data_IF_205556668225
#
_entry.id   IF_205556668225
#
_cell.length_a   1.000
_cell.length_b   1.000
_cell.length_c   1.000
_cell.angle_alpha   90.00
_cell.angle_beta   90.00
_cell.angle_gamma   90.00
#
_symmetry.space_group_name_H-M   'P 1'
#
loop_
_entity.id
_entity.type
_entity.pdbx_description
1 polymer ?
#
# COMPACT_ATOMS: atom_id res chain seq x y z
N UNK A 1 10.77 3.47 22.12
CA UNK A 1 11.42 2.63 21.16
C UNK A 1 10.32 2.46 19.69
N UNK A 2 11.20 3.10 18.64
CA UNK A 2 10.24 2.84 17.66
C UNK A 2 10.07 1.35 17.13
N UNK A 3 8.41 1.70 16.87
CA UNK A 3 7.67 0.20 16.40
C UNK A 3 8.45 -0.35 14.85
N UNK A 4 8.25 -1.61 14.60
CA UNK A 4 9.13 -1.64 13.52
C UNK A 4 8.13 -1.80 12.25
N UNK A 5 7.45 -0.41 12.52
CA UNK A 5 6.81 -0.81 10.73
C UNK A 5 6.65 -0.99 9.60
N UNK A 6 8.48 -1.11 9.63
CA UNK A 6 8.58 -1.67 8.05
C UNK A 6 8.27 -3.09 8.10
N UNK A 7 8.61 -3.59 9.02
CA UNK A 7 8.45 -5.39 9.09
C UNK A 7 7.04 -5.35 8.89
N UNK A 8 5.81 -4.35 9.69
CA UNK A 8 4.62 -3.96 9.61
C UNK A 8 3.88 -4.40 8.29
N UNK A 9 4.94 -3.02 7.70
CA UNK A 9 4.33 -3.13 6.36
C UNK A 9 4.40 -4.40 4.99
N UNK A 10 5.73 -5.05 5.31
CA UNK A 10 6.20 -6.14 4.73
C UNK A 10 4.79 -7.63 5.04
N UNK A 11 4.55 -7.67 6.24
CA UNK A 11 3.58 -8.49 6.61
C UNK A 11 2.07 -8.14 5.73
N UNK A 12 1.63 -6.72 5.73
CA UNK A 12 1.14 -6.13 5.20
C UNK A 12 0.61 -6.73 3.45
N UNK A 13 1.85 -6.65 2.84
CA UNK A 13 2.22 -6.67 1.54
C UNK A 13 2.01 -7.99 1.23
N UNK A 14 2.39 -9.12 2.19
CA UNK A 14 2.37 -10.41 1.67
C UNK A 14 1.07 -10.88 1.90
N UNK A 15 0.14 -10.21 2.95
CA UNK A 15 -1.00 -10.36 3.39
C UNK A 15 -2.29 -10.29 2.28
N UNK A 16 -1.91 -8.59 1.47
CA UNK A 16 -2.80 -7.86 0.82
C UNK A 16 -2.31 -9.03 -0.44
N UNK A 17 -1.13 -9.31 -0.85
CA UNK A 17 -0.72 -10.22 -2.37
C UNK A 17 -1.14 -11.50 -2.47
N UNK A 18 -0.89 -12.71 -0.89
CA UNK A 18 -1.66 -13.33 -1.22
C UNK A 18 -3.04 -13.71 -1.31
N UNK A 19 -3.82 -13.02 -0.78
CA UNK A 19 -5.22 -12.54 -0.28
C UNK A 19 -6.08 -12.66 -2.23
N UNK A 20 -5.38 -11.42 -2.97
CA UNK A 20 -5.50 -11.24 -4.10
C UNK A 20 -5.51 -12.08 -5.07
N UNK A 21 -3.84 -13.12 -5.09
CA UNK A 21 -3.68 -14.34 -5.91
C UNK A 21 -4.68 -15.13 -5.61
N UNK A 22 -4.95 -15.45 -4.53
CA UNK A 22 -6.26 -16.80 -3.65
C UNK A 22 -7.40 -16.11 -4.70
N UNK A 23 -7.65 -14.94 -4.39
CA UNK A 23 -9.28 -15.01 -5.05
C UNK A 23 -9.33 -14.42 -7.08
N UNK A 24 -8.14 -14.04 -7.25
CA UNK A 24 -8.39 -14.60 -8.49
C UNK A 24 -7.99 -16.12 -9.48
N UNK A 25 -7.65 -16.73 -8.45
CA UNK A 25 -7.41 -18.07 -9.09
C UNK A 25 -9.14 -18.95 -8.19
N UNK A 26 -10.16 -17.99 -8.27
CA UNK A 26 -10.81 -18.41 -7.55
C UNK A 26 -11.08 -19.65 -6.37
N UNK A 27 -10.15 -19.51 -5.72
CA UNK A 27 -10.44 -20.16 -4.04
C UNK A 27 -11.44 -19.11 -3.26
N UNK A 28 -12.45 -20.05 -3.18
CA UNK A 28 -13.41 -19.99 -2.49
C UNK A 28 -13.51 -19.54 -1.03
N UNK A 29 -12.01 -20.48 -0.69
CA UNK A 29 -12.05 -20.65 0.60
C UNK A 29 -11.16 -19.79 1.52
N UNK A 30 -10.60 -18.66 0.64
CA UNK A 30 -9.68 -17.75 1.09
C UNK A 30 -10.22 -16.85 2.15
N UNK A 31 -9.39 -16.59 3.08
CA UNK A 31 -10.11 -15.70 4.48
C UNK A 31 -8.39 -14.48 4.85
N UNK A 32 -9.25 -13.39 4.33
CA UNK A 32 -7.76 -12.36 4.72
C UNK A 32 -7.46 -12.62 6.40
N UNK A 33 -8.29 -12.79 7.23
CA UNK A 33 -8.07 -12.75 8.79
C UNK A 33 -7.19 -14.17 8.92
N UNK A 34 -7.32 -15.54 8.38
CA UNK A 34 -6.39 -16.28 8.51
C UNK A 34 -4.59 -15.90 7.90
N UNK A 35 -4.78 -15.60 6.92
CA UNK A 35 -3.84 -15.24 6.33
C UNK A 35 -3.13 -14.03 7.16
N UNK A 36 -3.60 -13.09 7.44
CA UNK A 36 -3.28 -12.18 8.31
C UNK A 36 -2.75 -12.40 9.55
N UNK A 37 -3.12 -13.56 10.24
CA UNK A 37 -2.86 -14.12 11.69
C UNK A 37 -1.67 -14.80 12.00
N UNK A 38 -1.50 -15.87 9.97
CA UNK A 38 -0.35 -16.57 10.13
C UNK A 38 0.47 -16.00 9.75
N UNK A 39 0.61 -14.80 8.83
CA UNK A 39 2.01 -13.91 9.04
C UNK A 39 2.27 -12.73 10.45
N UNK A 40 1.35 -12.89 10.61
CA UNK A 40 1.88 -11.96 12.53
C UNK A 40 2.32 -12.91 13.36
N UNK A 41 2.02 -14.23 13.12
CA UNK A 41 2.87 -15.24 13.73
C UNK A 41 4.18 -15.37 13.72
N UNK A 42 4.79 -15.23 12.45
CA UNK A 42 5.67 -15.37 11.92
C UNK A 42 6.94 -14.30 12.86
N UNK A 43 6.00 -12.80 12.99
CA UNK A 43 6.85 -11.94 13.51
C UNK A 43 6.43 -11.43 14.68
N UNK A 44 5.98 -12.12 15.60
CA UNK A 44 5.27 -11.91 16.88
C UNK A 44 5.84 -11.28 17.62
N UNK A 45 7.42 -11.33 18.32
CA UNK A 45 8.29 -10.99 18.56
C UNK A 45 8.94 -10.00 18.05
N UNK A 46 8.76 -9.86 16.34
CA UNK A 46 9.66 -8.57 16.10
C UNK A 46 8.86 -7.45 15.32
N UNK A 47 7.17 -7.55 15.84
CA UNK A 47 6.05 -6.41 15.45
C UNK A 47 5.42 -6.54 16.76
N UNK A 48 5.79 -5.11 17.35
CA UNK A 48 5.56 -4.59 18.44
C UNK A 48 3.66 -3.94 18.21
N UNK A 49 3.70 -3.10 17.08
CA UNK A 49 1.97 -2.91 16.65
C UNK A 49 1.61 -3.45 15.62
N UNK A 50 0.70 -4.69 16.11
CA UNK A 50 0.35 -5.44 15.67
C UNK A 50 -1.06 -5.04 14.79
N UNK A 51 -1.67 -3.64 15.40
CA UNK A 51 -2.73 -2.80 14.92
C UNK A 51 -2.61 -2.19 14.00
N UNK A 52 -1.34 -1.74 13.74
CA UNK A 52 -0.77 -0.93 12.52
C UNK A 52 -1.25 -1.54 11.16
N UNK A 53 -0.56 -2.69 11.03
CA UNK A 53 -0.57 -4.00 10.47
C UNK A 53 -1.87 -3.89 9.88
N UNK A 54 -3.09 -4.81 10.78
CA UNK A 54 -4.14 -4.97 10.74
C UNK A 54 -5.60 -3.40 10.28
N UNK A 55 -4.31 -2.17 10.58
CA UNK A 55 -5.24 -1.08 9.87
C UNK A 55 -5.08 -0.92 8.61
N UNK A 56 -3.56 -1.28 8.32
CA UNK A 56 -3.18 -1.32 6.70
C UNK A 56 -4.11 -2.21 5.70
N UNK A 57 -4.07 -3.82 6.27
CA UNK A 57 -4.45 -4.31 5.54
C UNK A 57 -6.25 -4.40 5.34
N UNK A 58 -7.09 -3.93 6.46
CA UNK A 58 -8.04 -3.93 6.29
C UNK A 58 -8.54 -2.67 5.78
N UNK A 59 -7.53 -1.61 6.13
CA UNK A 59 -7.72 -0.43 5.52
C UNK A 59 -7.94 -0.61 3.57
N UNK A 60 -6.78 -0.86 3.22
CA UNK A 60 -6.77 -1.12 1.69
C UNK A 60 -7.75 -1.78 1.46
N UNK A 61 -8.00 -2.56 2.04
CA UNK A 61 -9.12 -3.62 1.61
C UNK A 61 -10.73 -3.17 1.41
N UNK A 62 -11.00 -2.35 2.34
CA UNK A 62 -11.84 -1.53 1.96
C UNK A 62 -12.27 -0.15 1.29
N UNK A 63 -10.95 -0.06 1.24
CA UNK A 63 -10.76 1.40 0.22
C UNK A 63 -10.19 1.29 -1.32
N UNK A 64 -10.45 -0.11 -1.51
CA UNK A 64 -9.12 -0.58 -2.52
C UNK A 64 -9.82 -0.19 -3.85
N UNK A 65 -11.27 0.11 -4.23
CA UNK A 65 -11.95 0.73 -5.13
C UNK A 65 -11.11 2.45 -5.44
N UNK A 66 -11.51 2.53 -4.23
CA UNK A 66 -11.32 4.42 -4.21
C UNK A 66 -10.09 4.42 -4.55
N UNK A 67 -8.94 3.88 -3.75
CA UNK A 67 -7.10 3.81 -4.43
C UNK A 67 -7.29 3.68 -5.81
N UNK A 68 -7.91 2.39 -6.33
CA UNK A 68 -7.45 2.20 -7.96
C UNK A 68 -7.65 3.51 -8.47
N UNK A 69 -8.96 3.80 -8.43
CA UNK A 69 -9.82 5.27 -9.04
C UNK A 69 -8.33 6.93 -9.33
N UNK A 70 -7.97 6.58 -7.87
CA UNK A 70 -7.14 7.76 -8.28
C UNK A 70 -5.76 6.74 -8.68
N UNK A 71 -5.31 5.98 -8.41
CA UNK A 71 -3.90 5.45 -9.33
C UNK A 71 -4.28 5.60 -10.99
N UNK A 72 -5.30 5.18 -11.47
CA UNK A 72 -4.65 5.20 -12.75
C UNK A 72 -5.55 6.30 -13.52
N UNK A 73 -5.54 7.53 -13.28
CA UNK A 73 -5.19 9.11 -14.02
C UNK A 73 -3.67 9.16 -13.76
N UNK A 74 -2.85 8.69 -12.53
CA UNK A 74 -1.56 9.08 -12.15
C UNK A 74 -0.49 7.66 -13.00
N UNK A 75 -1.05 6.76 -13.00
CA UNK A 75 -0.09 5.65 -14.25
C UNK A 75 -1.45 5.69 -15.08
N UNK A 76 -1.30 6.19 -16.18
CA UNK A 76 -2.45 6.08 -17.34
C UNK A 76 -1.76 4.85 -18.40
N UNK A 77 -0.90 4.90 -18.78
CA UNK A 77 0.09 3.44 -19.29
C UNK A 77 -0.56 2.36 -19.21
N UNK A 78 -1.01 2.22 -18.18
CA UNK A 78 -1.50 0.80 -18.05
C UNK A 78 -2.63 0.64 -17.26
N UNK A 79 -3.46 -0.03 -17.54
CA UNK A 79 -4.68 -0.72 -16.49
C UNK A 79 -4.14 -1.13 -15.37
N UNK A 80 -4.88 -0.68 -14.23
CA UNK A 80 -4.98 -1.01 -12.95
C UNK A 80 -4.29 -2.58 -12.60
N UNK A 81 -5.13 -3.53 -13.56
CA UNK A 81 -4.53 -4.73 -13.78
C UNK A 81 -3.85 -5.38 -14.46
N UNK A 82 -3.34 -4.58 -15.25
CA UNK A 82 -1.84 -5.03 -15.70
C UNK A 82 -0.78 -4.36 -15.25
N UNK A 83 -1.00 -3.77 -13.93
CA UNK A 83 0.50 -3.50 -13.36
C UNK A 83 0.49 -5.04 -12.23
N UNK A 84 1.92 -4.91 -12.24
CA UNK A 84 2.37 -6.27 -11.96
C UNK A 84 1.86 -6.15 -10.33
N UNK A 85 1.37 -7.43 -9.74
CA UNK A 85 0.45 -7.23 -8.50
C UNK A 85 1.51 -6.89 -7.45
N UNK A 86 2.62 -6.85 -7.34
CA UNK A 86 3.64 -6.77 -6.43
C UNK A 86 3.58 -5.31 -6.37
N UNK A 87 3.92 -4.44 -7.30
CA UNK A 87 3.97 -2.76 -7.44
C UNK A 87 2.33 -2.29 -7.44
N UNK A 88 1.64 -3.02 -7.84
CA UNK A 88 0.42 -2.90 -7.69
C UNK A 88 -0.76 -3.33 -5.99
N UNK A 89 0.12 -3.61 -5.25
CA UNK A 89 -0.47 -3.54 -3.81
C UNK A 89 0.60 -2.95 -2.95
N UNK A 90 1.69 -2.11 -3.69
CA UNK A 90 3.28 -1.50 -3.28
C UNK A 90 2.03 -0.08 -3.21
N UNK A 91 1.69 0.06 -4.42
CA UNK A 91 0.99 1.27 -4.69
C UNK A 91 0.14 2.06 -3.91
N UNK A 92 -1.00 0.75 -3.51
CA UNK A 92 -2.35 0.64 -2.82
C UNK A 92 -2.04 0.85 -1.24
N UNK A 93 -1.00 0.17 -0.41
CA UNK A 93 -0.47 0.48 0.52
C UNK A 93 0.11 2.12 0.30
N UNK A 94 0.55 2.58 -0.24
CA UNK A 94 1.36 3.62 -0.46
C UNK A 94 0.08 5.08 -0.18
N UNK A 95 -0.77 4.76 -1.49
CA UNK A 95 -1.90 5.76 -1.29
C UNK A 95 -2.71 5.96 -0.26
N UNK A 96 -2.57 4.19 0.87
CA UNK A 96 -3.75 4.37 1.83
C UNK A 96 -2.73 5.19 2.50
N UNK A 97 -1.73 5.18 2.71
CA UNK A 97 -1.17 5.80 4.31
C UNK A 97 -1.06 7.48 3.65
N UNK A 98 -0.84 7.62 2.71
CA UNK A 98 -0.80 9.40 2.03
C UNK A 98 -2.36 9.43 2.30
N UNK A 99 -3.09 9.10 2.36
CA UNK A 99 -4.70 9.45 2.55
C UNK A 99 -5.16 9.51 3.92
N UNK A 100 -4.95 8.58 4.24
CA UNK A 100 -6.01 8.20 5.37
C UNK A 100 -5.18 7.65 7.09
N UNK A 101 -3.54 7.79 6.76
CA UNK A 101 -2.75 7.27 7.70
C UNK A 101 -1.84 8.71 8.27
N UNK A 102 -2.36 9.83 7.17
CA UNK A 102 -1.40 11.52 7.61
C UNK A 102 -0.93 12.02 8.83
N UNK A 103 -2.01 11.24 9.92
CA UNK A 103 -1.85 11.59 11.04
C UNK A 103 -0.41 11.09 11.89
N UNK A 104 -0.75 9.97 11.41
CA UNK A 104 0.76 9.05 12.51
C UNK A 104 2.11 8.57 11.38
N UNK A 105 1.84 8.79 10.08
CA UNK A 105 2.96 8.63 8.99
C UNK A 105 2.67 9.20 8.14
N UNK A 106 4.20 10.66 8.44
CA UNK A 106 4.16 11.44 7.66
C UNK A 106 4.55 11.04 5.96
N UNK A 107 3.75 11.65 5.45
CA UNK A 107 4.34 11.56 3.65
C UNK A 107 5.11 11.23 3.12
N UNK A 108 6.30 11.99 3.51
CA UNK A 108 7.54 10.95 2.84
C UNK A 108 8.11 10.29 3.33
N UNK A 109 7.53 9.48 4.77
CA UNK A 109 7.72 8.32 5.39
C UNK A 109 7.12 7.17 4.68
N UNK A 110 5.93 7.29 4.48
CA UNK A 110 5.07 6.49 3.72
C UNK A 110 5.73 6.37 1.91
N UNK A 111 5.95 7.22 1.18
CA UNK A 111 6.98 6.69 0.13
C UNK A 111 7.98 6.38 0.13
N UNK A 112 8.94 6.50 1.12
CA UNK A 112 9.62 6.00 1.46
C UNK A 112 9.77 4.59 1.43
N UNK A 113 9.19 4.10 2.51
CA UNK A 113 8.85 2.78 2.81
C UNK A 113 8.32 2.06 1.62
N UNK A 114 7.14 2.73 0.78
CA UNK A 114 6.94 2.19 -0.40
C UNK A 114 8.36 1.64 -1.53
N UNK A 115 9.21 2.63 -1.15
CA UNK A 115 10.08 2.20 -2.51
C UNK A 115 11.00 1.31 -1.93
N UNK A 116 10.79 1.49 -0.78
CA UNK A 116 12.04 0.34 -0.13
C UNK A 116 11.01 -1.11 -0.02
N UNK A 117 9.73 -1.28 0.17
CA UNK A 117 9.46 -2.26 -0.01
C UNK A 117 9.41 -2.99 -1.60
N UNK A 118 9.06 -1.65 -2.99
CA UNK A 118 9.37 -2.06 -4.00
C UNK A 118 10.89 -2.77 -4.20
N UNK A 119 11.86 -2.08 -3.78
CA UNK A 119 13.74 -2.60 -4.20
C UNK A 119 13.60 -3.97 -3.44
N UNK A 120 12.98 -4.35 -2.07
CA UNK A 120 13.01 -5.74 -1.66
C UNK A 120 12.59 -6.60 -2.64
N UNK A 121 11.50 -6.54 -3.26
CA UNK A 121 10.23 -7.36 -3.63
C UNK A 121 9.22 -7.37 -4.87
N UNK A 122 9.98 -6.08 -5.65
CA UNK A 122 9.72 -5.64 -7.20
C UNK A 122 10.68 -6.18 -8.03
N UNK A 123 10.59 -6.01 -8.93
CA UNK A 123 11.34 -5.71 -9.93
C UNK A 123 12.91 -4.49 -10.38
N UNK A 124 13.74 -4.66 -11.39
CA UNK A 124 14.41 -3.44 -11.38
C UNK A 124 13.70 -2.00 -11.20
N UNK A 125 12.90 -1.80 -12.17
CA UNK A 125 12.48 -0.89 -12.54
C UNK A 125 11.13 -0.58 -11.04
N UNK A 126 10.51 -1.45 -10.46
CA UNK A 126 9.78 -1.41 -9.57
C UNK A 126 9.76 0.54 -8.64
N UNK A 127 10.91 0.58 -8.20
CA UNK A 127 11.36 1.25 -6.84
C UNK A 127 11.02 2.47 -7.77
N UNK A 128 11.73 3.07 -8.45
CA UNK A 128 11.29 3.77 -10.26
C UNK A 128 10.27 4.44 -10.16
N UNK A 129 9.56 3.20 -10.09
CA UNK A 129 7.98 3.59 -10.82
C UNK A 129 7.11 3.83 -9.73
N UNK A 130 7.16 3.09 -8.42
CA UNK A 130 6.85 3.12 -7.35
C UNK A 130 6.76 4.76 -6.84
N UNK A 131 7.61 5.07 -6.95
CA UNK A 131 8.27 6.41 -6.44
C UNK A 131 7.79 7.74 -7.18
N UNK A 132 7.57 7.82 -8.51
CA UNK A 132 7.18 8.56 -9.35
C UNK A 132 5.54 8.55 -9.25
N UNK A 133 5.11 7.40 -9.40
CA UNK A 133 3.58 7.28 -8.88
C UNK A 133 3.32 8.32 -7.37
N UNK A 134 4.28 7.57 -6.40
CA UNK A 134 3.55 8.06 -4.90
C UNK A 134 3.56 9.77 -4.80
N UNK A 135 4.59 10.22 -6.30
CA UNK A 135 5.30 11.41 -5.85
C UNK A 135 4.39 12.19 -6.61
N UNK A 136 3.63 12.08 -7.28
CA UNK A 136 2.32 12.70 -8.06
C UNK A 136 1.34 12.24 -7.40
N UNK A 137 0.95 11.24 -6.56
CA UNK A 137 -0.12 11.05 -5.65
C UNK A 137 -0.25 12.12 -4.53
N UNK A 138 1.40 12.38 -3.96
CA UNK A 138 0.99 13.62 -2.93
C UNK A 138 1.17 14.96 -3.30
N UNK A 139 1.27 15.01 -4.70
CA UNK A 139 1.40 16.14 -4.90
C UNK A 139 -0.21 16.74 -5.59
N UNK A 140 -0.61 15.41 -5.99
CA UNK A 140 -2.24 16.05 -6.70
C UNK A 140 -3.29 15.73 -5.66
N UNK A 141 -2.97 14.74 -4.96
CA UNK A 141 -4.18 14.55 -3.79
C UNK A 141 -3.98 14.62 -2.61
N UNK A 142 -3.04 14.95 -2.11
CA UNK A 142 -2.62 15.27 -0.75
C UNK A 142 -2.43 17.16 -0.89
N UNK A 143 -1.21 17.40 -0.95
CA UNK A 143 -0.51 19.02 -0.86
C UNK A 143 -1.47 19.72 -1.93
N UNK A 144 -2.13 19.46 -3.39
CA UNK A 144 -3.41 19.95 -3.28
C UNK A 144 -4.67 20.65 -2.79
N UNK A 145 -4.66 19.40 -1.88
CA UNK A 145 -6.15 19.56 -0.81
C UNK A 145 -5.76 20.47 0.12
N UNK A 146 -4.97 20.53 1.23
CA UNK A 146 -4.06 20.91 1.75
C UNK A 146 -4.44 22.38 1.33
N UNK A 147 -3.27 22.87 -0.11
CA UNK A 147 -3.59 24.58 -0.35
C UNK A 147 -4.82 24.47 -0.68
N UNK A 148 -5.81 23.99 0.04
CA UNK A 148 -7.46 24.42 -0.81
C UNK A 148 -7.68 25.36 -2.00
N UNK A 149 -6.74 24.64 -2.87
CA UNK A 149 -6.61 25.49 -4.22
C UNK A 149 -7.59 24.41 -5.12
N UNK A 150 -8.46 24.40 -5.25
CA UNK A 150 -9.48 22.90 -5.96
C UNK A 150 -9.70 23.39 -7.02
N UNK A 151 -9.38 24.89 -7.17
CA UNK A 151 -9.87 25.10 -8.49
C UNK A 151 -8.87 25.15 -9.64
N UNK A 152 -7.60 24.30 -9.34
CA UNK A 152 -6.86 24.86 -10.52
C UNK A 152 -6.60 23.38 -10.93
N UNK A 153 -6.98 22.27 -10.12
CA UNK A 153 -7.09 20.76 -10.17
C UNK A 153 -8.71 20.12 -11.15
#
# INVERSE_FOLDING_TARGET
>A
MASNRHLGRIVALQTLYEFEFRKECADESVDVKEILSRNLERYETAIDDTQFVETLVNGVLKEQEAIDEKIQPIAPDWPIEQIARIDRNILRIGVYELLHQAAVVPPKVAINEAVELAKAFGSDNSSKFVNGVLGTAYRTLVEGAENGDTTVR
#
